data_IF_927471540064
#
_entry.id   IF_927471540064
#
_cell.length_a   1.000
_cell.length_b   1.000
_cell.length_c   1.000
_cell.angle_alpha   90.00
_cell.angle_beta   90.00
_cell.angle_gamma   90.00
#
_symmetry.space_group_name_H-M   'P 1'
#
loop_
_entity.id
_entity.type
_entity.pdbx_description
1 polymer ?
#
# COMPACT_ATOMS: atom_id res chain seq x y z
N UNK A 1 27.76 5.67 -16.57
CA UNK A 1 27.19 6.02 -18.16
C UNK A 1 28.96 6.58 -18.85
N UNK A 2 29.44 5.73 -19.72
CA UNK A 2 30.34 6.46 -20.84
C UNK A 2 29.32 6.88 -22.14
N UNK A 3 29.48 8.27 -22.17
CA UNK A 3 28.82 8.55 -23.44
C UNK A 3 29.86 9.63 -24.18
N UNK A 4 29.53 9.34 -26.00
CA UNK A 4 30.01 10.25 -26.79
C UNK A 4 30.24 12.34 -26.27
N UNK A 5 29.24 12.25 -25.47
CA UNK A 5 29.36 13.26 -24.91
C UNK A 5 29.74 14.18 -23.57
N UNK A 6 30.41 12.23 -23.00
CA UNK A 6 31.28 12.55 -21.75
C UNK A 6 30.77 11.21 -21.07
N UNK A 7 31.33 11.66 -19.48
CA UNK A 7 30.88 10.94 -18.55
C UNK A 7 29.64 11.10 -17.82
N UNK A 8 28.69 10.42 -17.23
CA UNK A 8 27.04 10.61 -15.84
C UNK A 8 27.87 9.26 -15.00
N UNK A 9 27.75 9.91 -13.92
CA UNK A 9 28.15 9.02 -12.57
C UNK A 9 26.86 8.95 -12.21
N UNK A 10 26.39 7.63 -11.41
CA UNK A 10 24.71 7.21 -10.73
C UNK A 10 25.04 6.58 -10.05
N UNK A 11 24.33 6.93 -8.87
CA UNK A 11 24.45 5.99 -7.52
C UNK A 11 22.81 5.04 -7.75
N UNK A 12 23.31 4.29 -7.83
CA UNK A 12 21.79 2.98 -7.64
C UNK A 12 21.63 3.25 -6.36
N UNK A 13 19.97 2.85 -6.40
CA UNK A 13 19.26 2.92 -4.65
C UNK A 13 19.06 1.02 -4.64
N UNK A 14 19.92 0.34 -4.04
CA UNK A 14 19.63 -1.28 -4.36
C UNK A 14 19.15 -1.37 -3.13
N UNK A 15 18.90 -0.58 -1.73
CA UNK A 15 18.12 -0.57 -0.45
C UNK A 15 16.33 -0.95 -1.53
N UNK A 16 16.08 0.17 -2.01
CA UNK A 16 14.54 0.73 -2.76
C UNK A 16 14.47 0.05 -3.90
N UNK A 17 14.81 -0.77 -4.41
CA UNK A 17 14.51 -0.90 -5.84
C UNK A 17 15.85 -2.01 -6.07
N UNK A 18 15.80 -3.11 -5.36
CA UNK A 18 16.76 -4.36 -5.41
C UNK A 18 16.91 -5.00 -6.47
N UNK A 19 15.60 -5.67 -7.25
CA UNK A 19 15.43 -6.43 -8.09
C UNK A 19 15.89 -5.43 -9.61
N UNK A 20 15.35 -4.41 -9.30
CA UNK A 20 15.71 -3.53 -10.58
C UNK A 20 16.98 -2.92 -10.46
N UNK A 21 17.85 -2.82 -9.93
CA UNK A 21 19.00 -2.52 -9.73
C UNK A 21 19.91 -3.69 -10.18
N UNK A 22 19.53 -4.91 -9.50
CA UNK A 22 20.20 -6.32 -10.00
C UNK A 22 20.29 -6.50 -10.84
N UNK A 23 18.73 -6.15 -11.63
CA UNK A 23 19.12 -6.26 -13.11
C UNK A 23 19.48 -5.37 -14.19
N UNK A 24 19.32 -4.05 -13.71
CA UNK A 24 20.49 -3.03 -14.83
C UNK A 24 21.85 -3.35 -14.63
N UNK A 25 22.31 -3.82 -13.52
CA UNK A 25 23.70 -4.55 -12.65
C UNK A 25 23.98 -5.35 -13.83
N UNK A 26 23.62 -6.46 -13.55
CA UNK A 26 23.37 -7.61 -14.58
C UNK A 26 23.45 -7.30 -16.24
N UNK A 27 22.49 -6.83 -16.75
CA UNK A 27 22.57 -6.25 -18.10
C UNK A 27 24.25 -5.72 -18.62
N UNK A 28 24.14 -4.42 -17.82
CA UNK A 28 25.56 -3.48 -17.63
C UNK A 28 26.79 -4.69 -17.90
N UNK A 29 27.01 -5.25 -16.98
CA UNK A 29 27.75 -6.26 -17.37
C UNK A 29 27.98 -6.93 -18.27
N UNK A 30 26.82 -7.88 -18.65
CA UNK A 30 26.83 -8.99 -20.14
C UNK A 30 27.38 -8.10 -21.14
N UNK A 31 27.41 -6.34 -21.01
CA UNK A 31 27.86 -5.36 -22.17
C UNK A 31 25.93 -5.55 -22.88
N UNK A 32 25.49 -5.49 -22.47
CA UNK A 32 24.04 -5.35 -23.20
C UNK A 32 23.72 -4.09 -23.53
N UNK A 33 24.39 -2.76 -22.75
CA UNK A 33 23.88 -1.27 -23.31
C UNK A 33 25.20 -1.08 -23.88
N UNK A 34 26.04 -1.80 -24.65
CA UNK A 34 27.19 -1.20 -25.29
C UNK A 34 26.76 -1.15 -26.90
N UNK A 35 27.28 0.10 -27.20
CA UNK A 35 27.30 0.45 -28.43
C UNK A 35 25.37 1.10 -28.51
N UNK A 36 24.76 1.31 -27.96
CA UNK A 36 23.43 1.52 -27.98
C UNK A 36 23.24 3.27 -27.64
N UNK A 37 22.28 3.89 -27.75
CA UNK A 37 21.77 5.22 -27.43
C UNK A 37 20.82 5.74 -26.99
N UNK A 38 20.79 6.98 -26.86
CA UNK A 38 20.06 7.62 -25.65
C UNK A 38 18.92 7.67 -27.31
N UNK A 39 17.99 7.08 -27.37
CA UNK A 39 16.78 7.22 -28.40
C UNK A 39 15.68 7.80 -28.34
N UNK A 40 15.73 8.44 -27.39
CA UNK A 40 14.34 9.48 -27.14
C UNK A 40 14.68 10.99 -25.94
N UNK A 41 15.07 11.62 -26.64
CA UNK A 41 15.96 12.83 -25.36
C UNK A 41 14.66 13.71 -25.98
N UNK A 42 14.35 14.71 -24.71
CA UNK A 42 12.93 15.54 -24.80
C UNK A 42 13.79 16.33 -23.67
N UNK A 43 13.46 17.65 -24.02
CA UNK A 43 13.84 19.15 -23.37
C UNK A 43 12.77 19.54 -21.98
N UNK A 44 13.18 19.34 -21.32
CA UNK A 44 12.45 19.51 -19.82
C UNK A 44 11.71 18.36 -18.74
N UNK A 45 12.09 17.54 -19.70
CA UNK A 45 11.77 15.95 -19.67
C UNK A 45 12.42 15.37 -19.11
N UNK A 46 13.01 14.32 -20.32
CA UNK A 46 13.94 13.26 -19.57
C UNK A 46 15.12 12.89 -20.84
N UNK A 47 16.13 11.97 -20.61
CA UNK A 47 16.82 11.31 -21.54
C UNK A 47 16.43 9.73 -21.33
N UNK A 48 15.64 8.65 -22.12
CA UNK A 48 15.65 7.51 -22.45
C UNK A 48 16.63 6.76 -23.38
N UNK A 49 16.91 5.79 -22.58
CA UNK A 49 17.97 4.91 -23.57
C UNK A 49 17.36 3.03 -23.07
N UNK A 50 18.65 2.51 -23.47
CA UNK A 50 18.73 0.88 -22.83
C UNK A 50 18.04 0.12 -23.79
N UNK A 51 17.25 0.36 -25.42
CA UNK A 51 16.85 -0.27 -25.99
C UNK A 51 18.06 -0.80 -27.03
N UNK A 52 18.88 -1.84 -27.06
CA UNK A 52 19.91 -2.05 -28.13
C UNK A 52 19.48 -2.41 -29.73
N UNK A 53 17.86 -1.74 -30.04
CA UNK A 53 17.80 -1.57 -31.34
C UNK A 53 17.57 -0.23 -31.44
N UNK A 54 17.40 0.58 -30.96
CA UNK A 54 17.56 1.60 -30.45
C UNK A 54 16.08 2.25 -30.95
N UNK A 55 15.14 1.56 -31.31
CA UNK A 55 13.53 2.04 -31.48
C UNK A 55 12.50 2.44 -30.85
N UNK A 56 12.98 2.31 -29.51
CA UNK A 56 12.26 2.57 -28.32
C UNK A 56 11.01 1.16 -28.11
N UNK A 57 11.41 -0.19 -29.10
CA UNK A 57 10.34 -1.13 -28.79
C UNK A 57 10.78 -2.50 -28.03
N UNK A 58 12.55 -2.65 -28.16
CA UNK A 58 13.18 -3.75 -27.71
C UNK A 58 13.72 -3.74 -26.29
N UNK A 59 13.89 -4.72 -25.71
CA UNK A 59 13.96 -5.10 -24.74
C UNK A 59 14.40 -6.43 -24.22
N UNK A 60 14.98 -7.11 -23.16
CA UNK A 60 15.99 -8.01 -22.59
C UNK A 60 15.21 -9.24 -23.25
N UNK A 61 13.79 -9.65 -23.50
CA UNK A 61 13.04 -10.91 -23.75
C UNK A 61 12.22 -10.97 -22.39
N UNK A 62 12.45 -10.34 -21.48
CA UNK A 62 11.44 -10.65 -20.20
C UNK A 62 10.98 -9.19 -19.76
N UNK A 63 10.34 -9.28 -18.81
CA UNK A 63 9.71 -8.41 -18.09
C UNK A 63 9.48 -8.42 -16.50
N UNK A 64 9.56 -7.40 -15.81
CA UNK A 64 9.86 -7.74 -14.28
C UNK A 64 8.12 -6.62 -13.60
N UNK A 65 8.29 -6.77 -12.23
CA UNK A 65 7.25 -6.12 -11.28
C UNK A 65 7.92 -4.58 -11.28
N UNK A 66 7.29 -3.86 -10.59
CA UNK A 66 7.02 -2.70 -10.41
C UNK A 66 8.28 -2.42 -9.01
N UNK A 67 9.08 -1.65 -8.49
CA UNK A 67 9.63 -1.41 -7.36
C UNK A 67 9.18 0.14 -6.51
N UNK A 68 7.92 0.33 -6.24
CA UNK A 68 7.57 1.72 -6.19
C UNK A 68 7.69 1.92 -4.46
N UNK A 69 8.79 2.67 -4.00
CA UNK A 69 9.48 3.30 -3.10
C UNK A 69 8.41 4.49 -2.05
N UNK A 70 7.12 4.75 -1.60
CA UNK A 70 6.51 6.36 -1.18
C UNK A 70 7.39 6.81 -0.65
N UNK A 71 8.78 6.58 -0.75
CA UNK A 71 9.89 7.82 -0.06
C UNK A 71 10.12 8.29 -1.51
N UNK A 72 10.22 7.85 -2.80
CA UNK A 72 10.79 8.09 -3.67
C UNK A 72 9.94 9.09 -4.62
N UNK A 73 10.07 10.24 -4.95
CA UNK A 73 9.30 10.78 -6.08
C UNK A 73 10.18 11.18 -7.20
N UNK A 74 9.48 11.71 -8.05
CA UNK A 74 9.97 12.57 -9.12
C UNK A 74 9.64 14.11 -9.10
N UNK A 75 10.67 14.51 -7.82
CA UNK A 75 10.97 16.23 -7.53
C UNK A 75 11.47 16.66 -8.09
N UNK A 76 12.71 16.02 -9.00
CA UNK A 76 14.33 16.88 -8.91
C UNK A 76 14.53 16.31 -10.42
N UNK A 77 15.18 17.31 -10.83
CA UNK A 77 16.55 16.66 -12.19
C UNK A 77 17.64 15.36 -11.60
N UNK A 78 17.71 14.33 -12.93
CA UNK A 78 19.14 13.27 -12.19
C UNK A 78 18.09 11.87 -12.12
N UNK A 79 17.08 11.95 -11.96
CA UNK A 79 16.41 10.69 -11.54
C UNK A 79 16.42 9.36 -12.49
N UNK A 80 17.34 8.51 -12.12
CA UNK A 80 17.16 7.04 -12.66
C UNK A 80 16.23 6.57 -12.51
N UNK A 81 15.58 6.46 -13.74
CA UNK A 81 13.71 5.31 -13.93
C UNK A 81 14.38 4.63 -14.67
N UNK A 82 12.72 3.10 -14.72
CA UNK A 82 12.70 2.46 -15.35
C UNK A 82 11.43 2.53 -16.33
N UNK A 83 11.69 2.54 -17.60
CA UNK A 83 11.15 2.97 -18.61
C UNK A 83 10.05 1.49 -18.69
N UNK A 84 8.77 1.75 -18.64
CA UNK A 84 7.81 0.26 -19.04
C UNK A 84 6.58 0.98 -19.85
N UNK A 85 5.72 -0.30 -20.46
CA UNK A 85 4.59 -0.01 -21.57
C UNK A 85 2.99 -0.44 -20.12
N UNK A 86 3.72 0.11 -19.18
CA UNK A 86 2.13 0.10 -18.02
C UNK A 86 2.49 -1.12 -16.55
N UNK A 87 1.97 -1.29 -15.47
CA UNK A 87 2.53 -1.92 -14.49
C UNK A 87 2.83 -3.39 -14.93
N UNK A 88 4.24 -3.56 -14.48
CA UNK A 88 4.76 -4.95 -14.28
C UNK A 88 5.59 -5.39 -16.02
N UNK A 89 5.47 -3.65 -16.11
CA UNK A 89 6.38 -4.48 -18.00
C UNK A 89 8.37 -3.57 -17.95
N UNK A 90 8.51 -4.07 -16.62
CA UNK A 90 10.16 -3.26 -16.78
C UNK A 90 10.92 -4.16 -17.12
N UNK A 91 11.84 -3.52 -18.26
CA UNK A 91 12.57 -4.61 -19.10
C UNK A 91 14.11 -4.01 -19.15
N UNK A 92 14.36 -3.75 -20.22
CA UNK A 92 16.21 -2.95 -20.05
C UNK A 92 16.16 -1.13 -20.06
N UNK A 93 14.98 -0.87 -20.95
CA UNK A 93 14.79 0.30 -20.88
C UNK A 93 14.75 1.65 -19.81
N UNK A 94 15.66 2.74 -19.67
CA UNK A 94 15.28 3.36 -18.94
C UNK A 94 15.84 5.33 -18.87
N UNK A 95 15.23 5.36 -17.99
CA UNK A 95 15.34 7.39 -18.25
C UNK A 95 15.95 7.77 -17.15
N UNK A 96 16.70 9.25 -17.50
CA UNK A 96 17.00 10.06 -16.95
C UNK A 96 16.55 11.59 -16.65
N UNK A 97 15.57 12.13 -15.67
CA UNK A 97 14.63 13.30 -15.36
C UNK A 97 15.73 14.54 -15.92
N UNK A 98 15.53 15.70 -16.87
CA UNK A 98 15.75 16.65 -16.67
C UNK A 98 15.26 17.96 -16.02
N UNK A 99 14.08 17.14 -15.22
CA UNK A 99 13.31 18.29 -14.00
C UNK A 99 12.13 17.19 -13.61
N UNK A 100 11.58 18.41 -12.36
CA UNK A 100 10.49 17.43 -11.77
C UNK A 100 9.64 16.87 -12.40
N UNK A 101 9.53 15.61 -12.64
CA UNK A 101 8.37 14.91 -13.41
C UNK A 101 6.79 14.12 -12.63
N UNK A 102 6.19 14.67 -11.69
CA UNK A 102 5.85 13.85 -10.42
C UNK A 102 4.20 13.12 -11.25
N UNK A 103 4.29 13.50 -12.56
CA UNK A 103 3.04 12.60 -13.45
C UNK A 103 3.37 11.28 -12.91
N UNK A 104 4.92 10.83 -13.29
CA UNK A 104 4.90 9.64 -13.57
C UNK A 104 5.07 9.10 -11.71
N UNK A 105 5.12 9.54 -10.73
CA UNK A 105 5.23 9.00 -9.81
C UNK A 105 3.86 7.73 -9.99
N UNK A 106 4.33 6.93 -8.73
CA UNK A 106 3.33 5.60 -8.58
C UNK A 106 3.44 4.88 -10.57
N UNK A 107 4.21 4.82 -11.19
CA UNK A 107 3.99 4.06 -12.64
C UNK A 107 5.50 3.90 -13.09
N UNK A 108 6.76 4.38 -12.31
CA UNK A 108 7.79 3.90 -12.70
C UNK A 108 8.76 3.91 -11.59
N UNK A 109 9.38 2.75 -11.43
CA UNK A 109 10.45 2.38 -10.31
C UNK A 109 12.22 3.53 -10.54
N UNK A 110 11.78 4.33 -9.49
CA UNK A 110 13.22 4.89 -9.20
C UNK A 110 14.20 4.13 -8.56
N UNK A 111 15.13 4.28 -9.55
CA UNK A 111 16.34 2.81 -8.96
C UNK A 111 17.89 3.41 -8.74
N UNK A 112 17.91 4.80 -8.95
CA UNK A 112 18.99 5.86 -8.88
C UNK A 112 18.73 7.64 -9.25
N UNK A 113 20.05 7.96 -8.62
CA UNK A 113 20.61 9.24 -9.29
C UNK A 113 21.36 9.84 -9.82
N UNK A 114 22.10 10.81 -10.47
CA UNK A 114 23.06 11.14 -10.77
C UNK A 114 24.11 12.04 -10.06
N UNK A 115 24.81 11.73 -9.76
CA UNK A 115 25.98 11.95 -8.46
C UNK A 115 27.36 12.82 -9.55
N UNK A 116 27.11 12.71 -10.51
CA UNK A 116 28.25 13.96 -11.31
C UNK A 116 28.16 13.61 -12.87
N UNK A 117 28.25 14.86 -13.55
CA UNK A 117 27.92 14.68 -14.84
C UNK A 117 26.82 15.44 -15.24
N UNK A 118 25.88 16.00 -14.37
CA UNK A 118 24.63 16.52 -14.88
C UNK A 118 24.59 17.82 -16.16
N UNK A 119 25.78 18.51 -16.25
CA UNK A 119 26.19 19.33 -17.43
C UNK A 119 26.39 18.62 -18.71
N UNK A 120 26.61 17.02 -18.74
CA UNK A 120 26.74 16.23 -19.83
C UNK A 120 25.28 15.62 -20.13
N UNK A 121 24.81 15.17 -18.62
CA UNK A 121 23.14 15.01 -19.40
C UNK A 121 22.25 16.00 -19.77
N UNK A 122 22.55 16.95 -19.57
CA UNK A 122 21.96 18.30 -20.10
C UNK A 122 22.14 18.74 -21.69
N UNK A 123 23.51 17.89 -21.80
CA UNK A 123 24.23 18.59 -22.84
C UNK A 123 23.28 17.39 -24.02
N UNK A 124 22.95 16.33 -23.41
CA UNK A 124 22.83 15.33 -24.72
C UNK A 124 22.01 16.02 -25.56
N UNK A 125 21.80 15.44 -26.83
CA UNK A 125 21.19 15.99 -28.40
C UNK A 125 19.69 15.41 -28.44
N UNK A 126 18.89 16.74 -28.12
CA UNK A 126 17.46 16.15 -28.12
C UNK A 126 17.12 15.58 -29.77
N UNK A 127 16.30 14.23 -29.31
CA UNK A 127 16.09 13.57 -30.05
C UNK A 127 14.21 13.26 -29.80
N UNK A 128 13.23 13.74 -30.64
CA UNK A 128 11.64 13.21 -30.75
C UNK A 128 12.37 12.19 -31.96
N UNK A 129 11.89 10.55 -31.81
CA UNK A 129 11.86 9.79 -33.15
C UNK A 129 10.42 9.71 -33.69
N UNK A 130 9.53 10.05 -33.34
CA UNK A 130 8.24 10.55 -34.02
C UNK A 130 8.46 12.34 -34.90
N UNK A 131 9.46 12.80 -34.45
CA UNK A 131 9.38 13.76 -35.18
C UNK A 131 10.61 13.03 -36.40
N UNK A 132 11.62 13.12 -35.96
CA UNK A 132 12.88 12.47 -36.99
C UNK A 132 13.25 10.57 -36.47
N UNK A 133 12.37 9.83 -37.21
CA UNK A 133 13.07 8.73 -36.88
C UNK A 133 14.19 8.10 -37.52
N UNK A 134 15.23 8.56 -38.61
CA UNK A 134 16.15 8.49 -39.15
C UNK A 134 17.33 8.69 -38.52
N UNK A 135 16.95 10.10 -37.52
CA UNK A 135 17.96 10.72 -36.52
C UNK A 135 18.74 9.40 -35.81
N UNK A 136 19.64 9.48 -35.30
CA UNK A 136 20.02 8.86 -34.36
C UNK A 136 20.88 9.45 -33.20
N UNK A 137 20.49 9.23 -32.23
CA UNK A 137 20.74 9.61 -30.88
C UNK A 137 22.20 9.80 -30.38
N UNK A 138 22.81 10.55 -29.41
CA UNK A 138 23.83 10.44 -28.69
C UNK A 138 24.25 8.66 -28.34
N UNK A 139 25.80 8.04 -28.89
CA UNK A 139 25.94 6.90 -28.26
C UNK A 139 26.36 6.75 -26.55
N UNK A 140 25.80 5.89 -26.49
CA UNK A 140 25.88 5.09 -25.30
C UNK A 140 26.83 3.99 -25.15
N UNK A 141 28.77 4.05 -25.42
CA UNK A 141 29.73 3.19 -25.19
C UNK A 141 29.80 1.80 -24.66
N UNK A 142 29.36 2.41 -22.82
CA UNK A 142 28.92 1.63 -22.03
C UNK A 142 28.72 2.34 -21.03
N UNK A 143 27.91 0.93 -19.89
CA UNK A 143 27.64 0.81 -18.77
C UNK A 143 29.05 0.31 -17.37
N UNK A 144 29.56 1.04 -16.90
CA UNK A 144 30.50 0.81 -15.89
C UNK A 144 30.02 0.52 -14.40
N UNK A 145 29.71 -0.96 -13.87
CA UNK A 145 29.49 -0.99 -12.43
C UNK A 145 30.56 -0.91 -11.40
N UNK A 146 30.42 -0.05 -10.71
CA UNK A 146 31.44 0.27 -9.45
C UNK A 146 30.82 -0.26 -8.27
N UNK A 147 31.35 -0.93 -7.25
CA UNK A 147 30.61 -1.48 -5.79
C UNK A 147 31.92 -1.09 -5.13
N UNK A 148 30.72 0.09 -3.84
CA UNK A 148 31.60 0.03 -2.42
C UNK A 148 31.00 -0.37 -1.35
N UNK A 149 31.42 -0.40 -0.67
CA UNK A 149 30.86 -0.83 1.02
C UNK A 149 30.14 0.38 1.39
N UNK A 150 30.53 1.74 0.80
CA UNK A 150 30.05 3.63 1.17
C UNK A 150 29.30 3.91 0.68
N UNK A 151 27.92 3.95 0.21
CA UNK A 151 26.70 4.92 -0.42
C UNK A 151 27.58 6.29 -0.16
N UNK A 152 27.64 7.29 -1.44
CA UNK A 152 27.44 8.47 -1.31
C UNK A 152 26.58 9.57 -1.15
N UNK A 153 25.31 9.16 -0.88
CA UNK A 153 24.05 9.77 -0.51
C UNK A 153 23.36 9.26 0.92
N UNK A 154 22.96 10.53 1.55
CA UNK A 154 22.19 10.58 3.26
C UNK A 154 21.25 8.83 3.40
N UNK A 155 21.66 8.16 3.86
CA UNK A 155 21.10 7.19 4.27
C UNK A 155 19.65 7.33 4.11
N UNK A 156 18.76 6.33 3.72
CA UNK A 156 17.39 6.52 3.18
C UNK A 156 16.51 6.19 4.67
N UNK A 157 15.74 7.50 4.96
CA UNK A 157 14.97 7.04 5.79
C UNK A 157 14.41 5.77 6.62
N UNK A 158 14.59 5.51 7.82
CA UNK A 158 14.55 3.96 8.09
C UNK A 158 13.21 3.47 7.73
N UNK A 159 12.84 2.62 7.16
CA UNK A 159 11.92 2.13 7.11
C UNK A 159 10.97 1.92 8.65
N UNK A 160 9.85 2.24 8.62
CA UNK A 160 9.37 2.05 9.80
C UNK A 160 9.13 0.08 10.61
N UNK A 161 9.80 -0.28 11.14
CA UNK A 161 9.75 -0.97 11.71
C UNK A 161 7.86 -1.26 12.07
N UNK A 162 7.96 -2.76 11.12
CA UNK A 162 6.50 -3.42 11.24
C UNK A 162 5.92 -3.51 12.96
N UNK A 163 4.69 -3.32 13.39
CA UNK A 163 4.38 -2.85 14.05
C UNK A 163 2.81 -3.00 13.87
N UNK A 164 2.52 -4.61 13.94
CA UNK A 164 1.21 -5.35 14.17
C UNK A 164 0.52 -5.49 15.13
N UNK A 165 -1.09 -5.60 15.59
CA UNK A 165 -1.44 -6.04 16.38
C UNK A 165 -0.64 -7.24 17.34
N UNK A 166 -0.41 -8.70 16.45
CA UNK A 166 -0.27 -9.35 16.82
C UNK A 166 1.41 -9.17 17.45
N UNK A 167 2.23 -8.17 17.42
CA UNK A 167 3.16 -8.08 18.39
C UNK A 167 3.19 -7.78 19.82
N UNK A 168 1.92 -7.78 20.43
CA UNK A 168 1.02 -7.44 21.37
C UNK A 168 0.76 -8.54 22.04
N UNK A 169 0.59 -8.50 23.03
CA UNK A 169 0.49 -9.93 24.24
C UNK A 169 -1.06 -9.75 24.45
N UNK A 170 -2.28 -10.27 23.63
CA UNK A 170 -3.68 -9.84 24.20
C UNK A 170 -4.01 -10.43 25.79
N UNK A 171 -3.48 -11.26 26.22
CA UNK A 171 -3.79 -11.57 27.25
C UNK A 171 -3.92 -10.82 28.78
N UNK A 172 -3.06 -9.70 27.99
CA UNK A 172 -2.87 -8.34 29.25
C UNK A 172 -3.78 -7.25 28.78
N UNK A 173 -4.80 -7.09 27.66
CA UNK A 173 -5.74 -6.15 26.92
C UNK A 173 -4.45 -4.87 27.13
N UNK A 174 -3.55 -4.63 26.51
CA UNK A 174 -2.57 -3.81 26.72
C UNK A 174 -3.34 -1.96 26.37
N UNK A 175 -4.22 -2.05 25.38
CA UNK A 175 -4.90 -1.06 24.96
C UNK A 175 -6.30 -0.29 25.69
N UNK A 176 -6.66 -1.11 26.75
CA UNK A 176 -7.35 -0.86 27.91
C UNK A 176 -7.32 0.43 28.79
N UNK A 177 -6.30 0.89 29.06
CA UNK A 177 -5.67 2.06 29.65
C UNK A 177 -5.50 3.09 29.13
N UNK A 178 -5.01 3.18 27.48
CA UNK A 178 -4.76 3.73 26.66
C UNK A 178 -5.67 4.54 26.79
N UNK A 179 -5.60 6.04 26.33
CA UNK A 179 -6.76 6.95 25.97
C UNK A 179 -7.23 6.63 24.69
N UNK A 180 -8.57 6.39 24.57
CA UNK A 180 -9.00 5.91 23.03
C UNK A 180 -8.18 7.00 22.08
N UNK A 181 -8.33 8.39 22.27
CA UNK A 181 -7.65 8.84 21.12
C UNK A 181 -6.16 9.17 20.74
N UNK A 182 -5.77 8.63 21.45
CA UNK A 182 -3.98 8.19 21.49
C UNK A 182 -3.90 6.69 20.75
N UNK A 183 -5.50 6.00 20.64
CA UNK A 183 -5.09 4.60 19.90
C UNK A 183 -5.17 4.87 18.43
N UNK A 184 -5.92 6.05 17.84
CA UNK A 184 -5.59 6.12 16.51
C UNK A 184 -4.25 6.22 15.99
N UNK A 185 -3.58 5.12 14.77
CA UNK A 185 -2.87 4.80 14.00
C UNK A 185 -1.46 4.28 14.86
N UNK A 186 -1.93 3.55 16.14
CA UNK A 186 -1.29 2.86 17.27
C UNK A 186 -0.48 1.92 16.44
N UNK A 187 -0.75 1.16 15.36
CA UNK A 187 -0.19 -0.03 14.77
C UNK A 187 0.40 0.73 12.98
N UNK A 188 1.26 0.02 12.50
CA UNK A 188 1.80 0.44 11.40
C UNK A 188 1.43 -0.63 10.06
N UNK A 189 0.68 -1.75 10.24
CA UNK A 189 0.99 -3.14 9.48
C UNK A 189 -0.33 -3.74 10.09
N UNK A 190 -1.19 -4.48 9.43
CA UNK A 190 -2.07 -5.68 9.33
C UNK A 190 -1.88 -6.68 10.41
N UNK A 191 -2.26 -7.70 10.99
CA UNK A 191 -1.57 -8.60 11.45
C UNK A 191 -1.68 -9.33 10.44
N UNK A 192 -0.63 -10.86 10.76
CA UNK A 192 -1.23 -11.65 10.03
C UNK A 192 -2.35 -12.78 10.01
N UNK A 193 -3.03 -13.76 9.43
CA UNK A 193 -3.79 -14.08 9.84
C UNK A 193 -3.11 -15.54 10.78
N UNK A 194 -4.00 -15.88 12.23
CA UNK A 194 -3.95 -16.76 13.14
C UNK A 194 -4.84 -17.61 13.60
N UNK A 195 -5.91 -17.27 13.64
CA UNK A 195 -7.36 -17.76 13.98
C UNK A 195 -7.61 -19.08 13.53
N UNK A 196 -7.97 -19.90 14.56
CA UNK A 196 -8.26 -21.15 14.27
C UNK A 196 -9.73 -21.04 13.68
N UNK A 197 -10.25 -21.47 12.29
CA UNK A 197 -11.19 -21.22 11.45
C UNK A 197 -12.10 -22.97 12.19
N UNK A 198 -11.49 -23.82 12.32
CA UNK A 198 -12.31 -24.76 13.06
C UNK A 198 -12.96 -24.81 14.44
N UNK A 199 -13.03 -23.56 14.99
CA UNK A 199 -13.61 -23.40 16.06
C UNK A 199 -14.45 -21.84 15.96
N UNK A 200 -15.44 -21.87 16.53
CA UNK A 200 -16.45 -20.54 16.61
C UNK A 200 -16.18 -19.71 17.39
N UNK A 201 -16.06 -18.27 16.93
CA UNK A 201 -15.97 -17.13 17.85
C UNK A 201 -17.04 -16.17 18.06
N UNK A 202 -17.32 -15.85 19.27
CA UNK A 202 -18.46 -15.21 20.02
C UNK A 202 -17.67 -13.77 20.38
N UNK A 203 -18.22 -12.17 19.58
CA UNK A 203 -18.09 -11.51 20.61
C UNK A 203 -18.97 -10.67 21.93
N UNK A 204 -18.76 -10.44 22.42
CA UNK A 204 -19.70 -9.57 23.20
C UNK A 204 -19.59 -7.93 23.14
N UNK A 205 -20.24 -7.37 23.09
CA UNK A 205 -20.32 -5.78 22.59
C UNK A 205 -20.97 -5.06 24.03
N UNK A 206 -20.06 -4.70 24.76
CA UNK A 206 -20.71 -4.34 26.04
C UNK A 206 -21.12 -2.44 25.52
N UNK A 207 -22.07 -1.89 25.93
CA UNK A 207 -22.47 -0.20 25.64
C UNK A 207 -22.81 0.29 26.93
N UNK A 208 -23.14 1.88 27.18
CA UNK A 208 -23.68 2.19 28.42
C UNK A 208 -25.51 2.05 27.80
N UNK A 209 -26.07 1.42 26.66
CA UNK A 209 -27.45 0.83 26.41
C UNK A 209 -27.49 -0.51 27.23
N UNK A 210 -26.67 -1.05 27.09
CA UNK A 210 -26.97 -2.80 26.87
C UNK A 210 -25.66 -3.75 26.31
N UNK A 211 -25.88 -4.89 26.04
CA UNK A 211 -24.69 -5.62 25.53
C UNK A 211 -25.42 -6.61 24.19
N UNK A 212 -24.69 -6.63 23.09
CA UNK A 212 -24.75 -7.42 22.43
C UNK A 212 -24.13 -8.09 22.02
N UNK A 213 -24.50 -9.67 21.81
CA UNK A 213 -23.92 -10.80 21.12
C UNK A 213 -23.44 -10.87 19.54
N UNK A 214 -22.43 -11.12 18.93
CA UNK A 214 -22.14 -11.08 17.66
C UNK A 214 -21.50 -12.68 17.46
N UNK A 215 -22.08 -13.24 16.56
CA UNK A 215 -21.62 -14.56 16.14
C UNK A 215 -20.76 -14.04 14.73
N UNK A 216 -19.36 -14.57 14.88
CA UNK A 216 -18.40 -14.03 13.74
C UNK A 216 -18.45 -15.16 12.70
N UNK A 217 -18.23 -15.09 11.31
CA UNK A 217 -18.03 -15.98 10.44
C UNK A 217 -16.05 -16.12 10.14
N UNK A 218 -15.89 -16.82 10.80
CA UNK A 218 -14.50 -17.41 11.01
C UNK A 218 -14.13 -18.09 9.34
N UNK A 219 -15.24 -19.17 9.66
CA UNK A 219 -15.15 -19.95 8.08
C UNK A 219 -15.17 -19.00 6.57
N UNK A 220 -15.97 -17.69 6.40
CA UNK A 220 -16.03 -16.95 5.15
C UNK A 220 -15.79 -15.64 5.35
N UNK A 221 -14.96 -15.34 6.36
CA UNK A 221 -14.37 -13.41 6.25
C UNK A 221 -13.30 -13.84 7.20
N UNK A 222 -12.25 -14.74 7.16
CA UNK A 222 -11.07 -15.18 8.17
C UNK A 222 -9.63 -14.16 8.29
N UNK A 223 -9.68 -13.03 7.20
CA UNK A 223 -8.47 -11.91 7.42
C UNK A 223 -9.47 -10.92 8.36
N UNK A 224 -11.09 -10.56 8.33
CA UNK A 224 -11.99 -9.62 9.05
C UNK A 224 -12.12 -10.39 10.11
N UNK A 225 -12.34 -11.45 10.59
CA UNK A 225 -12.37 -11.82 12.11
C UNK A 225 -11.05 -12.18 12.58
N UNK A 226 -10.03 -12.33 12.17
CA UNK A 226 -9.06 -12.33 12.38
C UNK A 226 -8.47 -11.19 13.05
N UNK A 227 -8.75 -10.32 12.17
CA UNK A 227 -8.40 -8.75 12.52
C UNK A 227 -9.07 -8.09 13.61
N UNK A 228 -10.56 -8.20 13.74
CA UNK A 228 -11.43 -8.11 14.87
C UNK A 228 -11.12 -8.20 16.47
N UNK A 229 -11.12 -9.68 16.02
CA UNK A 229 -10.86 -10.71 17.19
C UNK A 229 -9.21 -10.32 17.86
N UNK A 230 -8.32 -9.78 17.13
CA UNK A 230 -6.88 -9.31 17.75
C UNK A 230 -6.96 -8.35 18.80
N UNK A 231 -7.76 -6.51 17.44
CA UNK A 231 -8.03 -5.53 17.88
C UNK A 231 -8.91 -5.24 19.56
N UNK A 232 -9.80 -6.48 19.06
CA UNK A 232 -10.83 -6.65 20.22
C UNK A 232 -10.18 -7.00 21.70
N UNK A 233 -9.51 -8.13 21.48
CA UNK A 233 -8.36 -8.84 22.35
C UNK A 233 -7.36 -8.03 23.19
N UNK A 234 -7.25 -6.48 22.45
CA UNK A 234 -5.71 -6.12 23.07
C UNK A 234 -6.59 -4.83 23.81
N UNK A 235 -8.15 -4.57 23.65
CA UNK A 235 -8.79 -3.73 23.90
C UNK A 235 -9.16 -2.55 23.55
N UNK A 236 -8.64 -2.54 22.10
CA UNK A 236 -8.39 -1.55 21.55
C UNK A 236 -9.85 -0.57 20.87
N UNK A 237 -11.23 -1.46 21.41
CA UNK A 237 -12.62 -0.83 21.02
C UNK A 237 -12.83 -0.45 22.21
N UNK A 238 -11.95 -0.62 23.15
CA UNK A 238 -12.74 -0.55 24.81
C UNK A 238 -13.05 1.25 25.14
N UNK A 239 -14.02 1.62 25.68
CA UNK A 239 -14.61 2.86 25.95
C UNK A 239 -14.54 4.33 24.50
N UNK A 240 -14.52 3.44 23.49
CA UNK A 240 -14.22 4.02 22.33
C UNK A 240 -15.56 4.92 22.19
N UNK A 241 -16.07 6.28 21.25
CA UNK A 241 -17.49 6.72 21.02
C UNK A 241 -18.26 5.97 19.95
N UNK A 242 -19.65 6.22 19.91
CA UNK A 242 -20.04 6.02 19.01
C UNK A 242 -20.36 7.08 17.94
N UNK A 243 -19.19 6.51 16.92
CA UNK A 243 -19.20 7.31 15.45
C UNK A 243 -19.94 8.02 14.82
N UNK A 244 -20.90 7.31 14.78
CA UNK A 244 -21.79 7.63 13.57
C UNK A 244 -23.34 6.98 13.62
N UNK A 245 -24.35 7.54 14.19
CA UNK A 245 -25.77 6.96 13.83
C UNK A 245 -26.74 7.40 12.31
N UNK A 246 -26.66 6.55 11.37
CA UNK A 246 -27.61 6.72 10.36
C UNK A 246 -28.94 6.09 10.59
N UNK A 247 -30.04 7.19 11.27
CA UNK A 247 -31.40 6.52 11.32
C UNK A 247 -31.87 5.68 10.83
N UNK A 248 -32.19 4.39 10.78
CA UNK A 248 -32.63 3.22 9.57
C UNK A 248 -31.87 2.68 9.02
N UNK A 249 -30.67 2.62 9.03
CA UNK A 249 -29.87 2.65 7.85
C UNK A 249 -28.40 1.65 8.88
N UNK A 250 -27.82 2.26 9.44
CA UNK A 250 -26.69 1.87 10.07
C UNK A 250 -25.65 2.59 11.40
N UNK A 251 -25.18 1.94 11.88
CA UNK A 251 -24.38 2.53 13.22
C UNK A 251 -23.01 2.43 12.58
N UNK A 252 -21.62 3.51 12.67
CA UNK A 252 -20.33 2.85 12.76
C UNK A 252 -19.87 3.48 13.74
N UNK A 253 -18.58 2.07 14.25
CA UNK A 253 -17.68 2.61 15.58
C UNK A 253 -16.02 2.22 15.51
N UNK A 254 -15.53 2.03 16.12
CA UNK A 254 -13.94 1.55 15.96
C UNK A 254 -13.11 2.69 15.24
N UNK A 255 -13.40 4.42 14.88
CA UNK A 255 -12.67 5.04 15.02
C UNK A 255 -12.57 5.71 16.78
N UNK A 256 -11.12 5.44 17.46
CA UNK A 256 -10.90 5.71 18.91
C UNK A 256 -10.93 6.96 19.27
N UNK A 257 -10.59 8.14 18.22
CA UNK A 257 -10.39 9.39 18.20
C UNK A 257 -11.83 10.27 17.79
N UNK A 258 -13.17 9.42 17.32
CA UNK A 258 -13.93 10.18 16.75
C UNK A 258 -13.60 10.64 15.05
N UNK A 259 -12.69 10.35 14.77
CA UNK A 259 -12.42 10.82 13.25
C UNK A 259 -12.97 10.03 12.26
N UNK A 260 -13.38 10.08 11.10
CA UNK A 260 -13.45 9.50 10.09
C UNK A 260 -12.17 9.02 9.38
N UNK A 261 -11.31 9.68 9.62
CA UNK A 261 -9.67 8.92 8.97
C UNK A 261 -9.06 8.83 10.41
N UNK A 262 -10.04 8.16 11.72
CA UNK A 262 -9.00 7.75 12.67
C UNK A 262 -9.39 6.00 12.54
N UNK A 263 -8.64 5.18 12.30
CA UNK A 263 -8.57 3.73 12.05
C UNK A 263 -7.37 3.04 13.28
N UNK A 264 -6.98 1.73 13.16
CA UNK A 264 -5.84 1.03 14.20
C UNK A 264 -4.57 1.83 13.41
N UNK A 265 -4.33 2.24 12.18
CA UNK A 265 -3.04 3.04 11.50
C UNK A 265 -2.85 2.04 10.11
N UNK A 266 -3.78 0.97 9.64
CA UNK A 266 -3.77 0.31 8.31
C UNK A 266 -5.22 -0.24 8.13
N UNK A 267 -4.72 -0.70 6.63
CA UNK A 267 -6.02 -1.10 5.96
C UNK A 267 -5.88 -3.08 6.11
N UNK A 268 -6.73 -3.57 5.55
CA UNK A 268 -7.21 -4.73 5.00
C UNK A 268 -7.87 -5.73 4.39
N UNK A 269 -7.46 -6.19 3.53
CA UNK A 269 -7.88 -6.89 2.26
C UNK A 269 -9.34 -6.90 2.56
N UNK A 270 -9.99 -6.49 1.65
CA UNK A 270 -11.47 -6.68 1.80
C UNK A 270 -12.16 -8.06 0.97
N UNK A 271 -12.52 -8.75 2.21
CA UNK A 271 -13.69 -10.07 1.71
C UNK A 271 -14.90 -9.85 1.64
N UNK A 272 -15.29 -9.40 0.44
CA UNK A 272 -16.68 -9.50 -0.52
C UNK A 272 -17.15 -10.20 -0.62
N UNK A 273 -18.44 -10.49 -0.84
CA UNK A 273 -19.50 -11.31 -2.03
C UNK A 273 -19.60 -13.02 -1.11
N UNK A 274 -18.95 -13.19 -0.07
CA UNK A 274 -19.18 -14.07 1.20
C UNK A 274 -20.22 -14.56 1.21
N UNK A 275 -20.72 -16.28 1.76
CA UNK A 275 -21.73 -16.84 1.55
C UNK A 275 -22.85 -16.29 2.73
N UNK A 276 -23.34 -15.53 3.42
CA UNK A 276 -23.75 -14.85 4.65
C UNK A 276 -25.44 -14.00 4.67
N UNK A 277 -26.26 -14.58 5.25
CA UNK A 277 -27.25 -13.77 5.19
C UNK A 277 -27.28 -12.58 5.99
N UNK A 278 -28.10 -11.59 4.95
CA UNK A 278 -27.71 -10.22 4.75
C UNK A 278 -29.24 -9.49 5.94
N UNK A 279 -28.89 -9.25 6.81
CA UNK A 279 -29.86 -9.25 8.16
C UNK A 279 -29.61 -8.08 8.86
N UNK A 280 -30.84 -7.67 9.78
CA UNK A 280 -30.41 -6.62 10.88
C UNK A 280 -29.12 -7.11 11.98
N UNK A 281 -28.51 -5.97 12.25
CA UNK A 281 -27.28 -6.66 12.87
C UNK A 281 -25.93 -6.71 12.77
N UNK A 282 -26.36 -7.28 11.00
CA UNK A 282 -24.95 -7.79 9.88
C UNK A 282 -23.65 -6.25 10.69
N UNK A 283 -22.54 -7.41 10.95
CA UNK A 283 -21.08 -6.02 10.96
C UNK A 283 -20.29 -6.69 10.34
N UNK A 284 -19.67 -5.45 9.49
CA UNK A 284 -19.08 -5.72 8.65
C UNK A 284 -18.05 -4.02 8.52
N UNK A 285 -16.62 -4.61 8.23
CA UNK A 285 -16.09 -3.27 8.02
C UNK A 285 -15.96 -2.14 7.04
N UNK A 286 -15.97 -0.62 7.63
CA UNK A 286 -15.91 0.19 6.72
C UNK A 286 -15.03 0.22 5.16
N UNK A 287 -15.65 0.32 4.18
CA UNK A 287 -14.97 -0.17 3.21
C UNK A 287 -13.70 1.27 2.71
N UNK A 288 -13.20 0.92 1.80
CA UNK A 288 -11.62 2.18 1.80
C UNK A 288 -12.44 2.56 0.27
N UNK A 289 -12.77 3.74 0.08
CA UNK A 289 -13.14 4.35 -1.13
C UNK A 289 -12.16 4.41 -2.47
N UNK A 290 -12.08 3.80 -3.32
CA UNK A 290 -11.14 3.73 -4.60
C UNK A 290 -9.94 3.29 -5.09
N UNK A 291 -9.80 2.19 -3.95
CA UNK A 291 -8.89 1.56 -4.14
C UNK A 291 -9.24 -0.32 -5.19
N UNK A 292 -8.12 -0.52 -5.46
CA UNK A 292 -8.41 -1.61 -6.26
C UNK A 292 -6.96 -2.66 -6.03
N UNK A 293 -6.95 -3.72 -5.81
CA UNK A 293 -8.53 -4.53 -4.59
C UNK A 293 -9.01 -3.59 -3.88
N UNK A 294 -9.88 -4.16 -3.87
CA UNK A 294 -10.76 -3.64 -2.80
C UNK A 294 -9.78 -3.54 -1.54
N UNK A 295 -9.76 -2.38 -0.78
CA UNK A 295 -9.48 -2.50 1.02
C UNK A 295 -10.61 -2.05 1.79
N UNK A 296 -11.08 -2.51 3.23
CA UNK A 296 -11.12 -2.42 4.35
C UNK A 296 -10.71 -1.58 5.23
N UNK A 297 -11.20 -0.79 5.80
CA UNK A 297 -10.56 0.02 7.19
C UNK A 297 -9.86 -0.56 8.03
N UNK A 298 -8.62 -0.76 8.74
CA UNK A 298 -8.21 -1.82 9.99
C UNK A 298 -9.13 -1.63 11.17
N UNK A 299 -10.20 -0.73 11.77
CA UNK A 299 -10.63 -0.96 13.05
C UNK A 299 -12.51 -0.43 12.71
N UNK A 300 -12.30 0.39 11.51
CA UNK A 300 -13.57 1.30 11.48
C UNK A 300 -14.90 0.02 11.18
N UNK A 301 -15.96 -0.04 12.12
CA UNK A 301 -16.77 -0.47 11.93
C UNK A 301 -18.35 -0.67 11.32
N UNK A 302 -18.92 -1.14 10.96
CA UNK A 302 -20.21 -0.43 10.84
C UNK A 302 -21.28 -2.35 11.06
N UNK A 303 -22.82 -1.36 11.78
CA UNK A 303 -23.46 -2.33 12.16
C UNK A 303 -25.00 -1.95 11.54
N UNK A 304 -25.78 -3.09 10.73
CA UNK A 304 -26.77 -2.32 9.94
C UNK A 304 -27.98 -2.44 10.76
N UNK A 305 -28.68 -1.35 10.68
CA UNK A 305 -29.74 -1.44 11.65
C UNK A 305 -31.25 -1.75 10.66
N UNK A 306 -30.98 -1.88 9.51
CA UNK A 306 -32.03 -2.29 8.57
C UNK A 306 -31.34 -3.67 8.03
N UNK A 307 -32.23 -4.73 7.79
CA UNK A 307 -31.37 -5.96 6.34
C UNK A 307 -30.88 -5.19 5.21
N UNK A 308 -29.31 -5.46 5.01
CA UNK A 308 -29.00 -4.15 3.41
C UNK A 308 -29.49 -5.16 3.07
N UNK A 309 -29.47 -4.33 1.54
CA UNK A 309 -29.45 -5.30 -0.16
C UNK A 309 -28.59 -6.38 -0.02
N UNK A 310 -28.51 -6.96 -0.81
CA UNK A 310 -27.74 -7.88 -1.11
C UNK A 310 -26.35 -7.65 -1.54
N UNK A 311 -26.35 -7.08 -2.59
CA UNK A 311 -25.12 -6.15 -3.44
C UNK A 311 -24.30 -5.18 -2.12
N UNK A 312 -24.75 -5.00 -0.95
CA UNK A 312 -24.00 -4.44 -0.30
C UNK A 312 -23.10 -5.42 -0.10
N UNK A 313 -23.11 -6.87 0.34
CA UNK A 313 -22.34 -7.98 -0.04
C UNK A 313 -20.95 -7.87 -0.60
N UNK A 314 -20.91 -7.56 -1.93
CA UNK A 314 -20.21 -7.00 -3.41
C UNK A 314 -19.29 -5.81 -2.95
N UNK A 315 -19.42 -4.70 -1.80
CA UNK A 315 -18.51 -4.01 -1.38
C UNK A 315 -18.19 -3.44 0.26
N UNK A 316 -19.08 -4.25 0.96
CA UNK A 316 -18.57 -4.40 2.61
C UNK A 316 -17.71 -5.92 2.71
N UNK A 317 -16.49 -5.88 3.70
CA UNK A 317 -16.23 -6.71 4.02
C UNK A 317 -17.33 -7.10 5.45
N UNK A 318 -18.43 -7.72 5.39
CA UNK A 318 -18.99 -8.35 6.44
C UNK A 318 -18.67 -9.58 7.15
N UNK A 319 -18.14 -9.75 8.43
CA UNK A 319 -17.59 -10.62 9.13
C UNK A 319 -18.64 -11.21 10.39
N UNK A 320 -19.52 -10.92 10.84
CA UNK A 320 -20.52 -10.97 11.94
C UNK A 320 -21.92 -10.72 11.87
N UNK A 321 -22.39 -11.40 12.53
CA UNK A 321 -24.28 -10.80 13.18
C UNK A 321 -24.66 -11.29 14.54
N UNK A 322 -24.83 -10.16 15.02
CA UNK A 322 -25.87 -9.82 16.28
C UNK A 322 -26.97 -10.76 16.60
N UNK A 323 -27.17 -12.08 17.06
CA UNK A 323 -27.72 -13.21 17.80
C UNK A 323 -28.44 -12.60 18.96
N UNK A 324 -27.61 -12.18 19.43
CA UNK A 324 -28.52 -11.03 21.21
C UNK A 324 -28.30 -10.13 21.38
N UNK A 325 -29.34 -9.02 21.77
CA UNK A 325 -29.82 -7.98 22.07
C UNK A 325 -29.37 -6.69 21.40
N UNK A 326 -29.77 -7.16 20.06
CA UNK A 326 -30.21 -6.27 18.43
C UNK A 326 -31.40 -5.18 18.96
N UNK A 327 -32.29 -5.44 19.86
CA UNK A 327 -32.85 -4.20 20.48
C UNK A 327 -31.97 -2.95 20.68
N UNK A 328 -30.81 -3.30 21.13
CA UNK A 328 -29.68 -1.96 21.78
C UNK A 328 -28.97 -1.80 20.96
N UNK A 329 -29.04 -1.80 19.59
CA UNK A 329 -28.77 -0.59 18.37
C UNK A 329 -29.43 0.50 18.19
N UNK A 330 -31.38 0.25 18.27
CA UNK A 330 -32.06 1.03 18.44
C UNK A 330 -32.11 2.22 19.20
N UNK A 331 -31.28 2.04 21.08
CA UNK A 331 -31.00 3.06 21.79
C UNK A 331 -29.83 3.75 21.67
N UNK A 332 -29.11 3.18 21.22
CA UNK A 332 -27.53 4.14 20.74
C UNK A 332 -28.04 5.43 20.17
N UNK A 333 -27.29 6.28 20.68
CA UNK A 333 -27.06 7.48 20.41
C UNK A 333 -25.30 7.73 19.83
N UNK A 334 -24.94 9.13 19.43
CA UNK A 334 -23.55 9.49 19.30
C UNK A 334 -22.67 9.73 20.63
N UNK A 335 -23.73 9.91 21.83
CA UNK A 335 -23.37 9.84 23.03
C UNK A 335 -22.84 9.14 24.58
N UNK A 336 -23.65 7.70 23.71
CA UNK A 336 -23.14 6.37 24.26
C UNK A 336 -21.65 5.71 23.77
N UNK A 337 -21.02 5.16 24.37
CA UNK A 337 -19.76 4.60 24.47
C UNK A 337 -20.07 2.70 24.09
N UNK A 338 -18.83 2.60 23.56
CA UNK A 338 -18.51 0.56 23.05
C UNK A 338 -17.58 0.37 24.59
N UNK A 339 -18.36 0.34 25.69
CA UNK A 339 -17.67 -0.14 27.28
C UNK A 339 -16.35 -0.85 26.91
N UNK A 340 -16.39 -1.97 26.19
CA UNK A 340 -15.93 -3.49 25.97
C UNK A 340 -16.16 -4.10 25.34
N UNK A 341 -15.46 -4.78 24.06
CA UNK A 341 -15.74 -6.12 23.48
C UNK A 341 -14.52 -7.09 23.85
N UNK A 342 -15.21 -8.18 23.66
CA UNK A 342 -14.54 -9.49 24.56
C UNK A 342 -15.39 -10.27 23.85
N UNK A 343 -14.26 -11.38 23.22
CA UNK A 343 -13.77 -12.52 22.73
C UNK A 343 -14.15 -13.29 23.33
N UNK A 344 -15.15 -14.85 22.87
CA UNK A 344 -15.15 -15.96 23.90
C UNK A 344 -15.05 -17.23 22.32
N UNK A 345 -14.16 -18.33 22.58
CA UNK A 345 -13.91 -19.39 21.77
C UNK A 345 -14.45 -20.73 21.93
N UNK A 346 -15.19 -21.23 21.56
CA UNK A 346 -15.72 -22.45 21.65
C UNK A 346 -15.05 -23.26 20.67
N UNK A 347 -15.13 -24.77 21.18
CA UNK A 347 -14.84 -25.90 20.19
C UNK A 347 -15.70 -25.96 19.06
#
# INVERSE_FOLDING_TARGET
FKTDKGDIKVQLFAERAPQTVNNFVFLAREGYYNDTTFHRVLADFMAQGGDPTGTGSGGPGYSFADELDPSLSFDRAGLLAMANAGPGTNGSQFFLTFAPTEWLNNRHTIFGEVIEGMDVLNSLTLRDPNMAPDFEGDTLYTVLIEESDESTLPPPPPTPTPFAPSSLDVSARPLAEVEPADRAGYFNMAPEVTIDTAKQYTATIATSKGEMVVALYDDNAEVAVNNFVLLAGLGFYDNTPINQISPGQLVIIGSPNNSPSGDAGYQIPAEVGVPIDMAVGVVGYVPYQGTMPPLSNGSQLLIALVSPPVEANDVYSFFGQITSGVEVLSELTTEDTIESITITESE
#
